data_IF_468529133863
#
_entry.id   IF_468529133863
#
_cell.length_a   1.000
_cell.length_b   1.000
_cell.length_c   1.000
_cell.angle_alpha   90.00
_cell.angle_beta   90.00
_cell.angle_gamma   90.00
#
_symmetry.space_group_name_H-M   'P 1'
#
loop_
_entity.id
_entity.type
_entity.pdbx_description
1 polymer ?
#
# COMPACT_ATOMS: atom_id res chain seq x y z
N UNK A 1 -0.53 -9.77 -2.47
CA UNK A 1 -0.20 -8.08 -2.75
C UNK A 1 1.47 -7.82 -2.98
N UNK A 2 0.90 -6.79 -3.93
CA UNK A 2 2.44 -6.14 -4.51
C UNK A 2 3.06 -5.04 -3.39
N UNK A 3 4.34 -4.99 -3.53
CA UNK A 3 5.34 -4.22 -2.50
C UNK A 3 5.34 -2.87 -2.75
N UNK A 4 5.22 -2.03 -1.33
CA UNK A 4 5.40 -0.62 -1.97
C UNK A 4 6.77 0.13 -1.98
N UNK A 5 7.39 -0.54 -2.45
CA UNK A 5 9.08 -0.80 -3.20
C UNK A 5 8.72 -0.17 -4.68
N UNK A 6 7.82 -0.65 -5.28
CA UNK A 6 7.27 -0.55 -6.47
C UNK A 6 7.38 1.11 -6.97
N UNK A 7 6.80 1.49 -5.56
CA UNK A 7 6.80 3.14 -5.86
C UNK A 7 7.85 3.97 -6.73
N UNK A 8 8.92 2.86 -6.59
CA UNK A 8 10.52 3.82 -6.76
C UNK A 8 10.68 3.24 -8.38
N UNK A 9 9.94 2.60 -9.25
CA UNK A 9 10.16 2.93 -10.30
C UNK A 9 9.39 3.70 -11.53
N UNK A 10 10.17 4.31 -11.12
CA UNK A 10 9.85 6.12 -12.42
C UNK A 10 9.59 6.38 -13.53
N UNK A 11 10.05 5.36 -14.27
CA UNK A 11 10.34 4.96 -15.72
C UNK A 11 9.06 4.11 -15.85
N UNK A 12 8.17 3.00 -15.19
CA UNK A 12 6.97 2.44 -15.02
C UNK A 12 6.26 2.88 -15.67
N UNK A 13 5.97 2.43 -17.41
CA UNK A 13 4.74 2.94 -18.12
C UNK A 13 3.39 1.62 -18.12
N UNK A 14 3.83 0.68 -18.30
CA UNK A 14 2.58 -0.39 -18.40
C UNK A 14 3.18 -1.33 -17.35
N UNK A 15 2.00 -2.04 -16.47
CA UNK A 15 2.24 -2.96 -15.71
C UNK A 15 1.21 -4.38 -15.90
N UNK A 16 1.67 -5.81 -16.09
CA UNK A 16 0.69 -6.52 -16.22
C UNK A 16 0.61 -7.29 -14.75
N UNK A 17 -0.71 -7.74 -14.75
CA UNK A 17 -1.30 -8.21 -13.28
C UNK A 17 -2.28 -9.36 -13.50
N UNK A 18 -2.27 -9.63 -15.14
CA UNK A 18 -2.96 -10.86 -15.15
C UNK A 18 -3.38 -12.28 -14.74
N UNK A 19 -4.70 -12.46 -14.74
CA UNK A 19 -4.44 -14.09 -13.90
C UNK A 19 -3.89 -14.36 -12.47
N UNK A 20 -3.86 -12.92 -11.63
CA UNK A 20 -4.05 -13.34 -10.17
C UNK A 20 -5.19 -13.26 -9.35
N UNK A 21 -4.70 -13.35 -8.06
CA UNK A 21 -6.05 -13.38 -6.86
C UNK A 21 -5.93 -11.80 -6.32
N UNK A 22 -5.81 -10.91 -7.11
CA UNK A 22 -5.90 -9.44 -6.54
C UNK A 22 -7.40 -9.21 -6.76
N UNK A 23 -7.88 -8.49 -4.94
CA UNK A 23 -9.21 -8.07 -4.70
C UNK A 23 -9.16 -6.73 -5.36
N UNK A 24 -8.20 -5.64 -5.01
CA UNK A 24 -7.84 -4.33 -5.46
C UNK A 24 -6.76 -4.05 -5.74
N UNK A 25 -6.55 -3.16 -6.82
CA UNK A 25 -4.82 -3.02 -7.28
C UNK A 25 -4.81 -1.66 -5.61
N UNK A 26 -3.22 -1.87 -5.49
CA UNK A 26 -2.58 -1.16 -3.96
C UNK A 26 -2.48 0.48 -4.31
N UNK A 27 -3.08 1.65 -3.88
CA UNK A 27 -3.13 2.78 -3.78
C UNK A 27 -1.98 3.66 -4.04
N UNK A 28 -0.98 3.13 -4.28
CA UNK A 28 0.63 3.81 -5.17
C UNK A 28 0.98 3.54 -5.49
N UNK A 29 0.14 2.57 -6.70
CA UNK A 29 -0.16 2.83 -8.25
C UNK A 29 -0.38 4.18 -8.64
N UNK A 30 -1.01 5.05 -7.99
CA UNK A 30 -1.92 6.56 -8.48
C UNK A 30 -0.29 7.63 -8.43
N UNK A 31 0.33 6.69 -7.95
CA UNK A 31 1.33 7.99 -7.24
C UNK A 31 2.64 7.97 -8.30
N UNK A 32 2.68 6.70 -9.32
CA UNK A 32 3.62 6.32 -10.16
C UNK A 32 3.32 7.11 -11.63
N UNK A 33 4.34 8.23 -11.53
CA UNK A 33 4.30 9.71 -13.10
C UNK A 33 4.01 9.01 -14.02
N UNK A 34 4.58 7.95 -14.35
CA UNK A 34 5.20 7.32 -15.63
C UNK A 34 4.07 5.92 -16.16
N UNK A 35 3.21 5.46 -15.08
CA UNK A 35 2.16 4.64 -14.85
C UNK A 35 1.11 4.74 -16.04
N UNK A 36 0.87 4.38 -17.36
CA UNK A 36 -0.17 4.24 -18.27
C UNK A 36 -0.99 3.15 -17.99
N UNK A 37 -0.64 2.15 -18.40
CA UNK A 37 -1.67 0.91 -17.73
C UNK A 37 -1.36 0.27 -17.47
N UNK A 38 -2.63 -0.57 -16.86
CA UNK A 38 -2.32 -1.91 -15.58
C UNK A 38 -3.04 -2.82 -15.98
N UNK A 39 -2.82 -3.76 -16.97
CA UNK A 39 -3.69 -4.75 -17.48
C UNK A 39 -3.70 -5.62 -15.78
N UNK A 40 -4.66 -6.55 -15.61
CA UNK A 40 -5.13 -6.89 -14.91
C UNK A 40 -6.65 -8.03 -14.77
N UNK A 41 -6.76 -8.26 -16.08
CA UNK A 41 -7.70 -9.52 -16.18
C UNK A 41 -7.55 -10.52 -15.61
N UNK A 42 -8.79 -11.30 -15.57
CA UNK A 42 -8.46 -12.74 -14.65
C UNK A 42 -8.06 -12.70 -13.13
N UNK A 43 -8.72 -11.48 -12.46
CA UNK A 43 -8.43 -10.82 -11.39
C UNK A 43 -9.40 -11.04 -10.54
N UNK A 44 -9.49 -11.54 -9.31
CA UNK A 44 -10.73 -11.48 -8.24
C UNK A 44 -11.83 -10.34 -8.49
N UNK A 45 -12.78 -9.99 -9.19
CA UNK A 45 -13.45 -9.08 -9.27
C UNK A 45 -14.13 -8.77 -7.93
N UNK A 46 -13.59 -8.29 -7.03
CA UNK A 46 -14.61 -8.03 -5.41
C UNK A 46 -15.29 -6.67 -6.19
N UNK A 47 -15.27 -6.20 -7.48
CA UNK A 47 -16.43 -5.36 -8.10
C UNK A 47 -18.28 -6.12 -8.03
N UNK A 48 -18.44 -7.17 -8.51
CA UNK A 48 -19.18 -7.64 -8.50
C UNK A 48 -20.17 -8.30 -7.50
N UNK A 49 -19.83 -8.07 -6.40
CA UNK A 49 -20.48 -8.14 -5.21
C UNK A 49 -20.56 -6.67 -4.63
N UNK A 50 -19.83 -5.46 -4.40
CA UNK A 50 -19.55 -4.33 -3.91
C UNK A 50 -19.95 -3.20 -4.81
N UNK A 51 -20.58 -3.22 -6.08
CA UNK A 51 -21.20 -2.19 -6.77
C UNK A 51 -22.17 -1.37 -6.43
N UNK A 52 -22.98 -2.75 -5.77
CA UNK A 52 -24.01 -2.26 -4.79
C UNK A 52 -24.43 -1.55 -3.69
N UNK A 53 -22.79 -1.70 -2.86
CA UNK A 53 -22.52 -1.13 -1.90
C UNK A 53 -22.50 0.31 -1.83
N UNK A 54 -21.71 0.62 -3.31
CA UNK A 54 -21.05 2.03 -3.07
C UNK A 54 -21.01 3.21 -2.95
N UNK A 55 -23.21 3.37 -2.97
CA UNK A 55 -23.30 4.46 -3.11
C UNK A 55 -24.10 4.57 -1.68
N UNK A 56 -23.64 3.72 -0.63
CA UNK A 56 -24.41 3.70 0.65
C UNK A 56 -23.78 4.00 1.54
N UNK A 57 -22.82 4.05 1.87
CA UNK A 57 -22.00 4.74 2.79
C UNK A 57 -20.62 4.57 2.91
N UNK A 58 -20.11 5.82 3.29
CA UNK A 58 -18.36 6.35 3.15
C UNK A 58 -17.72 5.54 4.80
N UNK A 59 -18.69 5.43 5.97
CA UNK A 59 -18.34 4.43 6.70
C UNK A 59 -17.60 3.05 6.74
N UNK A 60 -18.02 2.69 5.07
CA UNK A 60 -17.71 1.17 4.68
C UNK A 60 -16.32 1.14 3.65
N UNK A 61 -15.66 2.38 3.53
CA UNK A 61 -14.68 2.59 3.30
C UNK A 61 -13.19 2.54 3.85
N UNK A 62 -13.39 2.76 5.20
CA UNK A 62 -12.48 2.56 6.32
C UNK A 62 -12.42 1.52 7.21
N UNK A 63 -11.93 0.60 7.02
CA UNK A 63 -12.03 -0.72 7.45
C UNK A 63 -10.84 -1.08 8.50
N UNK A 64 -11.17 -0.65 9.61
CA UNK A 64 -10.58 -1.14 10.65
C UNK A 64 -10.05 -2.57 11.05
N UNK A 65 -8.35 -2.89 10.76
CA UNK A 65 -7.95 -4.10 10.88
C UNK A 65 -7.46 -4.40 12.81
N UNK A 66 -7.84 -4.98 13.26
CA UNK A 66 -7.99 -5.34 14.71
C UNK A 66 -6.66 -6.39 14.05
N UNK A 67 -5.33 -6.55 15.10
CA UNK A 67 -4.79 -7.30 15.11
C UNK A 67 -4.75 -8.23 16.31
N UNK A 68 -5.06 -9.11 16.59
CA UNK A 68 -5.75 -10.78 17.32
C UNK A 68 -4.53 -11.54 17.96
N UNK A 69 -3.56 -11.40 17.44
CA UNK A 69 -1.80 -11.74 17.78
C UNK A 69 -1.40 -10.54 18.93
N UNK A 70 -0.58 -11.12 20.25
CA UNK A 70 0.18 -10.76 21.05
C UNK A 70 1.65 -9.97 19.97
N UNK A 71 1.91 -8.67 19.81
CA UNK A 71 2.79 -8.30 19.45
C UNK A 71 4.53 -9.07 19.30
N UNK A 72 4.79 -9.56 18.40
CA UNK A 72 5.92 -10.43 18.45
C UNK A 72 7.12 -9.62 18.51
N UNK A 73 7.51 -9.09 20.30
CA UNK A 73 8.91 -8.46 20.86
C UNK A 73 10.02 -9.30 20.74
N UNK A 74 10.34 -9.15 19.43
CA UNK A 74 11.89 -9.39 18.85
C UNK A 74 12.26 -8.59 17.83
N UNK A 75 12.44 -7.17 17.59
CA UNK A 75 13.13 -6.18 16.89
C UNK A 75 12.95 -4.96 17.40
N UNK A 76 13.58 -5.02 18.81
CA UNK A 76 14.22 -3.90 19.50
C UNK A 76 15.68 -2.91 19.47
N UNK A 77 16.00 -3.66 18.00
CA UNK A 77 17.39 -2.97 17.46
C UNK A 77 17.97 -1.76 16.97
N UNK A 78 18.60 -1.07 16.83
CA UNK A 78 18.71 0.35 16.21
C UNK A 78 18.89 0.27 14.41
N UNK A 79 19.58 -1.10 14.18
CA UNK A 79 18.97 -1.18 12.63
C UNK A 79 17.36 -1.46 12.39
N UNK A 80 16.76 -2.31 13.15
CA UNK A 80 14.85 -2.37 13.11
C UNK A 80 14.43 -0.88 12.72
N UNK A 81 15.09 -0.23 14.08
CA UNK A 81 14.41 1.33 13.80
C UNK A 81 14.58 1.78 12.93
N UNK A 82 15.80 2.10 12.49
CA UNK A 82 16.42 2.67 11.03
C UNK A 82 15.93 2.24 9.86
N UNK A 83 16.00 0.80 9.46
CA UNK A 83 14.83 0.43 8.98
C UNK A 83 13.66 0.69 8.26
N UNK A 84 12.60 0.62 10.01
CA UNK A 84 11.41 1.11 9.82
C UNK A 84 11.15 2.33 9.17
N UNK A 85 12.10 3.72 10.22
CA UNK A 85 12.02 4.82 9.52
C UNK A 85 12.19 5.22 8.13
N UNK A 86 13.35 4.13 7.56
CA UNK A 86 13.33 4.50 6.21
C UNK A 86 12.56 4.06 5.43
N UNK A 87 11.65 2.87 5.53
CA UNK A 87 10.59 2.14 5.27
C UNK A 87 9.41 3.46 5.56
N UNK A 88 9.28 3.92 6.35
CA UNK A 88 8.02 4.77 6.40
C UNK A 88 8.62 6.31 5.24
N UNK A 89 9.32 6.65 4.89
CA UNK A 89 9.72 8.07 4.55
C UNK A 89 9.39 7.49 2.93
N UNK A 90 9.51 6.69 2.44
CA UNK A 90 8.48 6.30 1.22
C UNK A 90 9.83 7.07 0.01
N UNK A 91 10.78 7.20 0.92
CA UNK A 91 12.01 7.61 -0.22
C UNK A 91 12.81 6.55 -0.99
N UNK A 92 13.25 6.70 -2.41
CA UNK A 92 14.24 5.68 -2.58
C UNK A 92 15.73 5.23 -1.71
N UNK A 93 15.26 4.18 -0.91
CA UNK A 93 16.22 4.14 -0.05
C UNK A 93 17.48 3.07 -0.98
N UNK A 94 17.18 2.57 -2.25
CA UNK A 94 18.31 1.41 -2.90
C UNK A 94 19.24 2.18 -3.98
N UNK A 95 19.06 3.91 -4.06
CA UNK A 95 19.56 4.88 -4.83
C UNK A 95 20.20 6.11 -3.61
N UNK A 96 19.67 6.11 -2.43
CA UNK A 96 20.14 6.70 -1.58
C UNK A 96 21.85 6.26 -0.75
N UNK A 97 22.66 7.55 -0.82
CA UNK A 97 23.87 7.49 -1.11
C UNK A 97 24.02 7.69 0.57
N UNK A 98 23.56 8.01 1.61
CA UNK A 98 23.29 7.98 2.92
C UNK A 98 22.67 6.81 3.75
N UNK A 99 22.26 5.95 3.05
CA UNK A 99 21.93 4.47 3.59
C UNK A 99 23.39 3.76 3.26
N UNK A 100 24.10 3.33 4.61
CA UNK A 100 24.79 2.48 4.26
C UNK A 100 24.09 0.67 3.53
N UNK A 101 25.00 0.17 2.94
CA UNK A 101 24.68 -0.62 1.97
C UNK A 101 24.25 -2.05 2.98
N UNK A 102 24.34 -2.70 4.21
CA UNK A 102 24.73 -3.66 5.20
C UNK A 102 23.07 -3.27 5.47
N UNK A 103 22.45 -1.70 5.50
CA UNK A 103 21.19 -1.74 6.11
C UNK A 103 20.24 -1.66 4.81
N UNK A 104 20.63 -1.54 3.58
CA UNK A 104 19.90 -1.72 2.53
C UNK A 104 19.23 -2.86 2.32
N UNK A 105 20.30 -3.83 2.54
CA UNK A 105 20.35 -5.55 2.32
C UNK A 105 19.02 -5.47 3.89
N UNK A 106 19.22 -5.74 4.65
CA UNK A 106 18.61 -5.54 6.29
C UNK A 106 17.15 -5.02 5.79
N UNK A 107 16.84 -4.09 5.02
CA UNK A 107 15.61 -3.32 4.57
C UNK A 107 14.87 -4.06 3.43
N UNK A 108 15.63 -4.78 2.50
CA UNK A 108 15.14 -5.54 1.53
C UNK A 108 14.60 -6.97 1.84
N UNK A 109 15.45 -7.38 2.93
CA UNK A 109 14.87 -8.82 4.01
C UNK A 109 13.75 -8.12 4.51
N UNK A 110 13.44 -7.50 5.08
CA UNK A 110 12.04 -7.17 6.40
C UNK A 110 11.04 -6.31 5.51
N UNK A 111 11.47 -5.65 4.11
CA UNK A 111 10.76 -4.49 3.74
C UNK A 111 9.20 -5.28 3.84
N UNK A 112 8.96 -6.32 3.19
CA UNK A 112 7.59 -7.42 3.15
C UNK A 112 6.71 -7.48 4.91
N UNK A 113 7.46 -7.37 6.08
CA UNK A 113 7.00 -7.06 7.06
C UNK A 113 6.12 -6.21 7.55
N UNK A 114 6.48 -4.83 6.39
CA UNK A 114 5.62 -3.42 6.89
C UNK A 114 3.97 -3.29 6.15
N UNK A 115 3.55 -2.56 6.48
CA UNK A 115 2.54 -1.73 6.11
C UNK A 115 2.97 -0.46 6.21
N UNK A 116 2.98 -0.13 4.73
CA UNK A 116 3.37 1.62 4.61
C UNK A 116 1.79 2.46 5.45
N UNK A 117 1.70 4.04 5.61
CA UNK A 117 0.91 4.54 5.69
C UNK A 117 0.93 5.01 4.22
N UNK A 118 -0.19 5.54 3.45
CA UNK A 118 0.21 5.77 2.21
C UNK A 118 0.06 7.51 3.14
N UNK A 119 -1.09 7.95 3.73
CA UNK A 119 -0.55 9.27 3.80
C UNK A 119 0.57 10.07 5.04
N UNK A 120 1.06 9.26 5.65
CA UNK A 120 2.07 9.87 6.62
C UNK A 120 2.98 9.16 6.41
N UNK A 121 4.36 9.43 6.74
CA UNK A 121 5.65 8.76 6.61
C UNK A 121 6.06 8.20 8.16
N UNK A 122 5.01 7.16 8.29
CA UNK A 122 4.84 5.67 8.87
C UNK A 122 4.56 4.56 8.49
N UNK A 123 5.55 3.12 8.99
CA UNK A 123 5.26 2.03 8.33
C UNK A 123 5.29 1.11 9.62
N UNK A 124 4.15 0.70 9.67
CA UNK A 124 3.73 -0.68 11.01
C UNK A 124 4.04 -1.68 10.37
N UNK A 125 4.22 -2.92 11.64
CA UNK A 125 4.29 -4.15 11.10
C UNK A 125 2.82 -4.48 10.03
N UNK A 126 3.17 -6.12 9.78
CA UNK A 126 1.85 -6.05 8.57
C UNK A 126 0.79 -6.43 10.18
N UNK A 127 0.94 -6.77 11.07
CA UNK A 127 0.59 -7.33 12.29
C UNK A 127 0.26 -6.27 13.83
N UNK A 128 0.19 -4.99 13.37
CA UNK A 128 -0.19 -4.04 13.98
C UNK A 128 -1.54 -3.58 13.54
N UNK A 129 -2.06 -3.16 14.30
CA UNK A 129 -3.71 -2.71 13.80
C UNK A 129 -3.46 -1.17 13.43
N UNK A 130 -4.67 -1.10 12.13
CA UNK A 130 -4.58 0.07 11.57
C UNK A 130 -5.80 0.30 10.83
N UNK A 131 -5.81 0.65 9.49
CA UNK A 131 -7.08 0.75 8.59
C UNK A 131 -6.61 0.40 7.69
N UNK A 132 -7.29 -0.28 6.86
CA UNK A 132 -7.41 -0.42 5.21
C UNK A 132 -8.56 0.77 4.37
N UNK A 133 -7.96 1.29 3.42
CA UNK A 133 -9.25 2.18 2.91
C UNK A 133 -9.09 1.69 1.45
N UNK A 134 -10.34 1.79 1.08
CA UNK A 134 -10.89 1.75 -0.37
C UNK A 134 -10.82 2.96 -1.13
N UNK A 135 -10.31 3.47 -1.99
CA UNK A 135 -10.83 4.35 -2.95
C UNK A 135 -10.97 4.11 -4.27
N UNK A 136 -12.38 5.25 -5.22
CA UNK A 136 -12.35 4.86 -6.35
C UNK A 136 -11.77 6.39 -7.19
N UNK A 137 -10.94 6.05 -8.20
CA UNK A 137 -11.01 7.03 -9.24
C UNK A 137 -11.82 6.64 -10.25
N UNK A 138 -12.32 7.84 -10.75
CA UNK A 138 -13.07 7.64 -11.82
C UNK A 138 -12.24 7.53 -13.18
N UNK A 139 -12.67 7.05 -13.89
CA UNK A 139 -11.75 6.27 -15.29
C UNK A 139 -10.61 5.89 -15.55
N UNK A 140 -9.52 6.00 -14.69
CA UNK A 140 -8.41 5.81 -15.52
C UNK A 140 -8.48 4.33 -15.99
N UNK A 141 -8.50 4.64 -17.48
CA UNK A 141 -8.00 3.11 -18.41
C UNK A 141 -9.02 2.37 -18.90
N UNK A 142 -10.17 2.48 -19.51
CA UNK A 142 -11.08 2.03 -19.67
C UNK A 142 -12.45 1.50 -19.17
N UNK A 143 -13.32 2.34 -19.47
CA UNK A 143 -14.78 1.43 -18.80
C UNK A 143 -15.42 0.72 -17.67
N UNK A 144 -14.32 0.51 -16.99
CA UNK A 144 -14.36 0.16 -15.57
C UNK A 144 -13.85 0.91 -14.79
N UNK A 145 -14.66 0.87 -13.12
CA UNK A 145 -14.39 1.86 -11.96
C UNK A 145 -13.78 0.28 -11.10
N UNK A 146 -11.94 0.69 -10.97
CA UNK A 146 -11.45 0.02 -10.62
C UNK A 146 -11.17 0.87 -8.63
N UNK A 147 -11.35 -0.24 -7.71
CA UNK A 147 -11.19 -0.48 -6.34
C UNK A 147 -9.29 -0.09 -6.15
N UNK A 148 -8.88 0.90 -5.48
CA UNK A 148 -7.55 0.87 -4.84
C UNK A 148 -7.59 0.54 -3.53
N UNK A 149 -6.51 0.44 -2.91
CA UNK A 149 -6.48 -0.01 -1.35
C UNK A 149 -5.67 0.15 -1.01
N UNK A 150 -6.06 1.32 0.27
CA UNK A 150 -4.78 1.82 0.86
C UNK A 150 -4.53 0.91 2.23
N UNK A 151 -3.10 1.72 2.99
CA UNK A 151 -3.00 1.39 4.07
C UNK A 151 -2.85 2.45 5.14
N UNK A 152 -3.82 2.84 6.60
CA UNK A 152 -3.02 3.87 7.01
C UNK A 152 -3.08 3.56 8.62
N UNK A 153 -2.12 4.57 9.48
CA UNK A 153 -1.32 3.79 10.86
C UNK A 153 -2.77 4.59 11.49
N UNK A 154 -3.38 5.07 11.49
CA UNK A 154 -4.34 6.01 11.79
C UNK A 154 -5.75 6.20 11.19
N UNK A 155 -7.15 6.62 12.34
CA UNK A 155 -8.15 6.88 11.70
C UNK A 155 -8.39 8.54 10.70
N UNK A 156 -7.19 9.09 11.65
CA UNK A 156 -7.07 10.78 10.54
C UNK A 156 -6.08 10.54 9.53
N UNK A 157 -5.31 9.57 9.61
CA UNK A 157 -4.79 9.40 7.90
C UNK A 157 -4.88 8.15 7.12
N UNK A 158 -6.51 7.29 7.97
CA UNK A 158 -7.37 6.60 6.85
C UNK A 158 -8.81 8.13 6.16
N UNK A 159 -8.94 8.80 6.89
CA UNK A 159 -9.99 9.82 6.80
C UNK A 159 -8.87 10.78 5.76
N UNK A 160 -7.84 10.91 5.68
CA UNK A 160 -7.29 11.81 4.68
C UNK A 160 -7.21 11.22 3.21
N UNK A 161 -6.99 9.60 3.47
CA UNK A 161 -6.80 9.08 2.02
C UNK A 161 -8.12 9.02 1.54
N UNK A 162 -8.73 8.96 2.16
CA UNK A 162 -10.76 8.47 1.53
C UNK A 162 -10.95 9.84 1.10
N UNK A 163 -11.13 11.09 1.80
CA UNK A 163 -11.31 12.24 1.46
C UNK A 163 -10.67 13.30 0.84
N UNK A 164 -10.52 13.43 -0.61
CA UNK A 164 -9.82 13.71 -2.28
C UNK A 164 -9.32 15.40 -1.48
#
# INVERSE_FOLDING_TARGET
SLPFSLIFLKRLCILYLDNNLLDALPGFLLSLPALKTVHRHGNHNFFKSTFIWYHTDVNLRIIPVSCETKPYLKYESLQFWAAKAIIGSKKDFLQDTSIVPVLKDFIADVYHLFSVCHHCNNASLFNMSGFKVITFKNPYLGNTCVPFQHWACSLDCAKSIEIP
#
